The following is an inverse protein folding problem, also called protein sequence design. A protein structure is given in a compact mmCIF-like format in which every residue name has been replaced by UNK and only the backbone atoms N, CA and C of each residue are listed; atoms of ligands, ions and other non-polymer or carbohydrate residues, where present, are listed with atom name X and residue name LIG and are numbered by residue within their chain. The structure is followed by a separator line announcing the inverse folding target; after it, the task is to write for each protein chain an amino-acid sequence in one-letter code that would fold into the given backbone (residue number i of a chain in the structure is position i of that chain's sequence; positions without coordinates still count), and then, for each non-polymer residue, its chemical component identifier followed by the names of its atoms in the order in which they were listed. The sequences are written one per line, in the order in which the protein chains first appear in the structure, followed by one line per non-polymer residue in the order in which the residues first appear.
data_IF_349345572393
#
_entry.id   IF_349345572393
#
_cell.length_a   1.000
_cell.length_b   1.000
_cell.length_c   1.000
_cell.angle_alpha   90.00
_cell.angle_beta   90.00
_cell.angle_gamma   90.00
#
_symmetry.space_group_name_H-M   'P 1'
#
loop_
_entity.id
_entity.type
_entity.pdbx_description
1 polymer ?
#
# COMPACT_ATOMS: atom_id res chain seq x y z
N UNK A 1 -16.01 3.72 14.80
CA UNK A 1 -16.63 2.48 14.36
C UNK A 1 -15.20 1.87 13.35
N UNK A 2 -15.71 2.30 12.14
CA UNK A 2 -14.91 2.18 10.76
C UNK A 2 -13.05 2.20 11.12
N UNK A 3 -12.91 3.38 12.28
CA UNK A 3 -11.22 3.96 12.13
C UNK A 3 -10.95 2.42 13.13
N UNK A 4 -11.81 2.10 14.05
CA UNK A 4 -11.30 1.37 15.30
C UNK A 4 -10.79 -0.18 14.41
N UNK A 5 -11.99 -0.54 13.63
CA UNK A 5 -12.05 -1.07 12.32
C UNK A 5 -10.73 -1.84 11.58
N UNK A 6 -10.52 -0.12 11.14
CA UNK A 6 -8.73 -0.37 10.38
C UNK A 6 -7.68 -0.34 11.37
N UNK A 7 -7.52 -0.02 12.51
CA UNK A 7 -6.09 -0.02 13.15
C UNK A 7 -6.04 -0.89 14.08
N UNK A 8 -7.34 -1.41 14.93
CA UNK A 8 -6.92 -2.88 15.39
C UNK A 8 -6.15 -3.64 15.11
N UNK A 9 -7.13 -4.36 13.93
CA UNK A 9 -6.48 -5.57 13.18
C UNK A 9 -4.88 -5.55 12.74
N UNK A 10 -4.83 -3.89 12.09
CA UNK A 10 -3.30 -3.33 11.72
C UNK A 10 -2.27 -3.87 13.02
N UNK A 11 -2.47 -2.93 14.18
CA UNK A 11 -1.24 -3.22 15.42
C UNK A 11 -1.40 -4.67 15.59
N UNK A 12 -2.47 -5.03 15.59
CA UNK A 12 -2.54 -6.78 15.89
C UNK A 12 -1.30 -7.75 14.87
N UNK A 13 -1.35 -7.13 13.70
CA UNK A 13 -0.90 -8.29 12.65
C UNK A 13 0.38 -7.59 12.62
N UNK A 14 1.05 -6.99 12.74
CA UNK A 14 2.26 -6.07 13.00
C UNK A 14 3.25 -7.43 12.91
N UNK A 15 3.21 -8.24 14.30
CA UNK A 15 4.22 -9.39 14.47
C UNK A 15 3.68 -10.74 13.47
N UNK A 16 2.92 -10.82 12.75
CA UNK A 16 2.61 -11.93 12.22
C UNK A 16 3.61 -11.74 10.70
N UNK A 17 3.24 -10.19 10.14
CA UNK A 17 3.84 -9.62 9.00
C UNK A 17 5.53 -10.17 9.53
N UNK A 18 6.20 -9.52 10.49
CA UNK A 18 7.63 -9.79 10.84
C UNK A 18 7.93 -11.26 10.40
N UNK A 19 7.00 -12.26 11.08
CA UNK A 19 7.11 -13.83 10.97
C UNK A 19 7.45 -14.26 9.52
N UNK A 20 6.09 -13.59 8.92
CA UNK A 20 6.11 -13.84 7.59
C UNK A 20 7.45 -13.14 6.13
N UNK A 21 7.85 -12.16 6.53
CA UNK A 21 8.82 -11.54 6.18
C UNK A 21 9.94 -12.39 6.21
N UNK A 22 10.10 -12.98 7.73
CA UNK A 22 11.39 -14.33 8.12
C UNK A 22 11.59 -15.38 7.13
N UNK A 23 9.89 -16.00 6.81
CA UNK A 23 10.14 -16.81 6.18
C UNK A 23 9.90 -17.18 4.69
N UNK A 24 9.38 -16.25 4.59
CA UNK A 24 8.80 -16.10 2.84
C UNK A 24 9.76 -14.86 2.16
N UNK A 25 10.40 -13.76 2.98
CA UNK A 25 11.00 -12.79 2.14
C UNK A 25 10.30 -11.47 2.56
N UNK A 26 10.88 -10.28 2.33
CA UNK A 26 10.43 -9.00 2.16
C UNK A 26 9.22 -8.86 0.99
N UNK A 27 9.86 -8.98 0.06
CA UNK A 27 9.01 -8.70 -1.30
C UNK A 27 7.98 -9.38 -1.77
N UNK A 28 8.24 -11.19 -1.18
CA UNK A 28 6.51 -11.57 -1.29
C UNK A 28 5.87 -11.19 -0.22
N UNK A 29 6.00 -10.81 0.95
CA UNK A 29 5.11 -9.60 1.99
C UNK A 29 4.90 -8.75 1.63
N UNK A 30 5.22 -7.71 0.93
CA UNK A 30 4.64 -6.45 0.45
C UNK A 30 3.60 -6.77 -0.77
N UNK A 31 4.25 -8.22 -2.04
CA UNK A 31 3.13 -8.51 -3.13
C UNK A 31 2.16 -9.51 -2.56
N UNK A 32 2.11 -9.92 -0.90
CA UNK A 32 0.89 -10.37 -0.59
C UNK A 32 -0.27 -9.71 0.06
N UNK A 33 0.61 -8.00 0.96
CA UNK A 33 0.14 -7.10 1.33
C UNK A 33 -1.15 -5.90 0.46
N UNK A 34 -0.42 -6.07 -0.33
CA UNK A 34 -0.66 -5.21 -1.54
C UNK A 34 -1.99 -5.94 -2.75
N UNK A 35 -2.11 -7.14 -2.52
CA UNK A 35 -2.82 -8.05 -2.98
C UNK A 35 -4.11 -8.28 -2.36
N UNK A 36 -4.02 -8.33 -0.61
CA UNK A 36 -4.88 -8.04 0.30
C UNK A 36 -5.27 -6.99 0.21
N UNK A 37 -4.63 -5.74 -0.13
CA UNK A 37 -5.41 -4.28 -0.14
C UNK A 37 -6.56 -4.14 -1.28
N UNK A 38 -5.87 -4.78 -2.38
CA UNK A 38 -6.14 -4.70 -3.62
C UNK A 38 -7.92 -5.64 -3.46
N UNK A 39 -7.97 -6.69 -2.79
CA UNK A 39 -8.98 -7.40 -2.67
C UNK A 39 -10.12 -7.08 -1.49
N UNK A 40 -9.53 -6.20 -0.33
CA UNK A 40 -10.35 -5.32 0.62
C UNK A 40 -11.08 -4.50 -0.09
N UNK A 41 -10.13 -3.35 -0.79
CA UNK A 41 -10.81 -2.14 -1.58
C UNK A 41 -12.21 -2.81 -2.63
N UNK A 42 -12.36 -3.97 -3.77
CA UNK A 42 -12.63 -4.45 -4.36
C UNK A 42 -14.03 -4.74 -3.81
N UNK A 43 -14.04 -5.65 -2.56
CA UNK A 43 -14.57 -6.22 -1.70
C UNK A 43 -15.62 -4.70 -1.14
N UNK A 44 -15.37 -3.88 -0.75
CA UNK A 44 -16.13 -2.41 -0.91
C UNK A 44 -17.00 -2.35 -1.84
N UNK A 45 -16.83 -2.24 -3.01
CA UNK A 45 -17.49 -1.93 -4.42
C UNK A 45 -18.81 -2.06 -4.14
N UNK A 46 -19.25 -2.96 -3.58
CA UNK A 46 -20.85 -3.62 -3.14
C UNK A 46 -21.45 -2.45 -2.19
N UNK A 47 -21.05 -1.81 -1.51
CA UNK A 47 -21.19 -0.67 -0.87
C UNK A 47 -22.18 0.47 -1.47
N UNK A 48 -21.89 0.67 -2.82
CA UNK A 48 -22.44 1.58 -4.13
C UNK A 48 -24.38 0.93 -3.79
N UNK A 49 -24.03 -0.34 -4.04
CA UNK A 49 -25.74 -1.05 -4.26
C UNK A 49 -26.63 -1.27 -2.93
N UNK A 50 -25.71 -1.57 -1.81
CA UNK A 50 -25.71 -2.25 -0.28
C UNK A 50 -25.31 -1.96 0.99
N UNK A 51 -25.39 -0.94 1.18
CA UNK A 51 -24.69 -0.17 2.41
C UNK A 51 -25.18 -0.93 3.59
N UNK A 52 -24.37 -1.54 4.55
CA UNK A 52 -24.15 -2.39 5.74
C UNK A 52 -22.99 -2.59 6.74
N UNK A 53 -23.49 -2.68 7.76
CA UNK A 53 -22.29 -3.37 8.72
C UNK A 53 -21.32 -4.69 8.03
N UNK A 54 -21.66 -5.40 7.30
CA UNK A 54 -20.87 -5.73 6.79
C UNK A 54 -19.47 -5.57 6.03
N UNK A 55 -19.62 -3.72 5.57
CA UNK A 55 -18.32 -3.00 5.66
C UNK A 55 -17.06 -3.06 6.51
N UNK A 56 -17.55 -3.73 7.46
CA UNK A 56 -16.57 -3.59 8.62
C UNK A 56 -15.11 -4.82 8.05
N UNK A 57 -15.29 -5.92 7.91
CA UNK A 57 -14.48 -6.85 7.33
C UNK A 57 -13.44 -6.09 6.44
N UNK A 58 -14.11 -5.98 5.21
CA UNK A 58 -13.35 -5.57 3.87
C UNK A 58 -12.41 -3.93 5.04
N UNK A 59 -13.03 -3.11 5.62
CA UNK A 59 -12.47 -2.43 6.29
C UNK A 59 -10.83 -2.73 6.97
N UNK A 60 -11.47 -4.08 7.86
CA UNK A 60 -10.61 -4.53 8.60
C UNK A 60 -9.21 -5.16 8.02
N UNK A 61 -9.59 -5.93 6.65
CA UNK A 61 -8.90 -6.76 5.85
C UNK A 61 -7.83 -5.74 5.30
N UNK A 62 -8.46 -4.52 4.72
CA UNK A 62 -7.55 -3.12 4.09
C UNK A 62 -6.58 -2.43 5.18
N UNK A 63 -6.69 -2.67 6.96
CA UNK A 63 -5.87 -2.50 7.87
C UNK A 63 -5.06 -2.77 8.16
N UNK A 64 -5.11 -4.59 7.78
CA UNK A 64 -3.66 -5.22 8.22
C UNK A 64 -3.13 -5.68 6.74
N UNK A 65 -3.20 -5.17 5.56
CA UNK A 65 -2.84 -4.92 4.22
C UNK A 65 -2.21 -3.85 4.38
N UNK A 66 -2.70 -2.43 4.50
CA UNK A 66 -1.75 -1.14 5.09
C UNK A 66 -0.77 -1.25 5.87
N UNK A 67 -0.93 -1.95 6.83
CA UNK A 67 0.23 -2.17 7.64
C UNK A 67 1.63 -3.24 7.62
N UNK A 68 1.18 -4.20 6.51
CA UNK A 68 2.46 -4.60 5.48
C UNK A 68 2.90 -3.88 4.24
N UNK A 69 2.26 -3.29 3.57
CA UNK A 69 2.12 -2.32 2.47
C UNK A 69 3.26 -0.75 3.18
N UNK A 70 3.11 -0.35 4.16
CA UNK A 70 4.08 0.45 4.57
C UNK A 70 5.41 -0.11 5.71
N UNK A 71 5.02 -1.57 6.40
CA UNK A 71 6.65 -1.68 7.08
C UNK A 71 7.47 -2.65 5.97
N UNK A 72 6.96 -2.80 4.52
CA UNK A 72 7.89 -3.56 4.50
C UNK A 72 8.46 -2.70 2.95
N UNK A 73 8.15 -1.73 2.50
CA UNK A 73 9.14 -0.63 1.24
C UNK A 73 10.10 0.28 2.24
N UNK A 74 9.75 0.23 3.31
CA UNK A 74 11.04 0.74 4.29
C UNK A 74 11.86 -0.13 4.79
N UNK A 75 11.65 -1.41 4.99
CA UNK A 75 12.54 -2.36 5.10
C UNK A 75 13.29 -2.65 3.84
N UNK A 76 12.88 -2.92 2.71
CA UNK A 76 13.43 -3.18 1.36
C UNK A 76 14.33 -1.58 0.68
N UNK A 77 13.85 -0.46 1.23
CA UNK A 77 14.94 0.42 0.36
C UNK A 77 16.20 0.45 0.74
N UNK A 78 16.70 0.07 1.95
CA UNK A 78 17.83 -0.29 2.39
C UNK A 78 18.66 -1.29 1.22
N UNK A 79 17.92 -2.36 1.22
CA UNK A 79 18.56 -3.40 0.45
C UNK A 79 18.52 -2.74 -1.16
N UNK A 80 17.25 -2.35 -1.31
CA UNK A 80 17.32 -1.71 -3.00
C UNK A 80 18.76 -1.32 -3.17
N UNK A 81 19.10 0.04 -1.95
CA UNK A 81 19.89 1.21 -2.25
C UNK A 81 21.81 -0.14 -2.72
N UNK A 82 21.97 -0.23 -1.45
CA UNK A 82 22.97 -1.67 -1.18
C UNK A 82 22.88 -2.38 -2.82
N UNK A 83 21.65 -3.20 -3.45
CA UNK A 83 21.95 -3.69 -4.13
C UNK A 83 22.15 -3.08 -6.01
N UNK A 84 21.71 -1.57 -6.15
CA UNK A 84 22.26 -0.19 -7.00
C UNK A 84 23.45 -0.38 -7.08
N UNK A 85 23.78 0.06 -5.79
CA UNK A 85 25.36 0.67 -5.21
C UNK A 85 26.19 -0.45 -6.09
N UNK A 86 26.23 -1.65 -5.36
CA UNK A 86 27.03 -2.95 -6.15
C UNK A 86 27.00 -3.13 -7.82
N UNK A 87 25.63 -3.17 -7.98
CA UNK A 87 25.48 -3.00 -9.76
C UNK A 87 25.83 -1.90 -10.51
N UNK A 88 26.22 -1.05 -10.08
CA UNK A 88 26.64 0.60 -10.84
C UNK A 88 27.90 1.35 -9.88
N UNK A 89 28.53 0.85 -9.08
CA UNK A 89 29.63 1.05 -8.35
C UNK A 89 29.63 2.70 -7.89
N UNK A 90 28.53 3.01 -8.01
CA UNK A 90 28.16 4.30 -7.34
C UNK A 90 26.97 3.86 -6.19
N UNK A 91 27.69 4.90 -5.23
CA UNK A 91 26.68 5.26 -4.41
C UNK A 91 25.72 6.66 -4.45
N UNK A 92 24.54 5.63 -4.64
CA UNK A 92 23.03 6.73 -5.06
C UNK A 92 21.73 6.50 -4.40
N UNK A 93 22.58 6.30 -2.89
CA UNK A 93 21.29 6.26 -1.79
C UNK A 93 20.65 7.50 -1.53
N UNK A 94 20.98 8.76 -1.61
CA UNK A 94 20.53 10.03 -1.50
C UNK A 94 19.39 10.19 -2.21
N UNK A 95 19.51 9.79 -3.55
CA UNK A 95 19.15 10.11 -4.67
C UNK A 95 17.91 9.31 -4.54
N UNK A 96 17.84 7.89 -4.29
CA UNK A 96 17.33 6.70 -4.24
C UNK A 96 16.02 7.00 -3.22
N UNK A 97 16.17 7.63 -2.12
CA UNK A 97 15.74 8.19 -0.98
C UNK A 97 15.04 9.14 -1.29
N UNK A 98 15.33 10.39 -2.17
CA UNK A 98 14.89 11.77 -2.21
C UNK A 98 14.14 11.33 -3.01
N UNK A 99 14.07 10.44 -4.25
CA UNK A 99 13.01 10.03 -5.35
C UNK A 99 11.71 9.33 -4.10
N UNK A 100 12.01 8.42 -3.30
CA UNK A 100 10.92 7.93 -2.40
C UNK A 100 10.17 9.16 -1.60
N UNK A 101 10.90 10.26 -0.83
CA UNK A 101 10.25 11.03 0.06
C UNK A 101 9.51 12.41 -1.24
N UNK A 102 9.89 12.44 -2.63
CA UNK A 102 9.23 13.34 -3.44
C UNK A 102 7.79 12.31 -3.55
N UNK A 103 8.17 11.25 -4.19
CA UNK A 103 6.58 10.44 -4.25
C UNK A 103 5.75 9.89 -3.35
N UNK A 104 6.25 9.89 -2.03
CA UNK A 104 5.06 10.45 -0.88
C UNK A 104 4.39 11.52 -0.91
N UNK A 105 5.12 12.33 -0.74
CA UNK A 105 4.81 13.96 -0.90
C UNK A 105 3.84 13.79 -1.94
N UNK A 106 3.98 13.69 -3.21
CA UNK A 106 3.04 13.81 -4.08
C UNK A 106 1.73 13.12 -4.09
N UNK A 107 2.14 12.17 -3.82
CA UNK A 107 0.84 11.05 -3.18
C UNK A 107 -0.14 12.10 -2.19
N UNK A 108 0.59 12.45 -1.08
CA UNK A 108 0.02 13.03 0.04
C UNK A 108 -0.62 14.46 -0.32
N UNK A 109 -0.15 15.55 -1.26
CA UNK A 109 -0.70 16.44 -2.69
C UNK A 109 -1.70 15.63 -2.89
N UNK A 110 -1.73 14.66 -4.01
CA UNK A 110 -2.57 14.25 -5.20
C UNK A 110 -3.76 13.70 -5.05
N UNK A 111 -3.52 13.18 -3.69
CA UNK A 111 -4.52 12.15 -3.20
C UNK A 111 -5.69 12.66 -2.58
N UNK A 112 -5.59 13.88 -1.94
CA UNK A 112 -7.01 14.55 -1.64
C UNK A 112 -7.55 15.50 -2.96
N UNK A 113 -6.15 15.85 -3.83
CA UNK A 113 -6.92 16.67 -4.76
C UNK A 113 -7.69 15.65 -6.19
N UNK A 114 -7.14 14.56 -6.52
CA UNK A 114 -8.24 13.78 -6.95
C UNK A 114 -9.48 13.44 -6.32
N UNK A 115 -9.56 12.89 -5.14
CA UNK A 115 -10.80 12.26 -4.58
C UNK A 115 -11.62 13.66 -4.03
N UNK A 116 -11.63 15.13 -4.09
CA UNK A 116 -11.94 16.17 -4.48
C UNK A 116 -12.50 16.71 -5.29
N UNK A 117 -11.79 16.34 -6.94
CA UNK A 117 -12.04 16.53 -8.14
C UNK A 117 -13.21 15.26 -8.59
N UNK A 118 -13.21 13.90 -7.82
CA UNK A 118 -14.00 13.05 -7.69
C UNK A 118 -15.51 13.44 -7.18
N UNK A 119 -15.63 14.24 -6.05
CA UNK A 119 -16.76 14.66 -5.36
C UNK A 119 -17.48 16.11 -6.16
N UNK A 120 -16.57 16.91 -6.43
CA UNK A 120 -16.81 17.87 -7.41
C UNK A 120 -17.79 17.85 -8.55
N UNK A 121 -17.34 16.09 -9.45
CA UNK A 121 -17.49 15.51 -10.67
C UNK A 121 -18.97 14.87 -10.47
N UNK A 122 -19.05 13.94 -9.11
CA UNK A 122 -20.10 13.33 -8.48
C UNK A 122 -21.15 14.63 -8.05
N UNK A 123 -21.17 15.84 -8.28
CA UNK A 123 -22.11 16.94 -7.59
C UNK A 123 -22.23 16.79 -6.26
N UNK A 124 -21.02 16.64 -5.46
CA UNK A 124 -20.97 16.58 -4.02
C UNK A 124 -21.75 17.96 -3.24
N UNK A 125 -22.33 17.92 -2.84
CA UNK A 125 -23.40 18.98 -2.33
C UNK A 125 -22.98 19.63 -0.95
N UNK A 126 -22.00 20.82 -0.79
CA UNK A 126 -21.19 20.81 0.37
C UNK A 126 -22.43 21.64 1.49
N UNK A 127 -22.70 21.51 2.44
CA UNK A 127 -23.63 21.94 3.92
C UNK A 127 -22.75 22.63 4.51
N UNK A 128 -22.71 23.73 5.32
CA UNK A 128 -22.34 24.52 6.76
C UNK A 128 -23.21 24.26 7.53
N UNK A 129 -24.35 23.63 7.56
CA UNK A 129 -25.71 23.65 8.42
C UNK A 129 -25.87 22.41 8.78
N UNK A 130 -27.68 22.11 8.58
CA UNK A 130 -27.78 20.26 8.58
C UNK A 130 -27.35 19.93 7.48
N UNK A 131 -27.41 18.66 7.64
CA UNK A 131 -27.83 17.16 6.37
C UNK A 131 -28.06 17.82 4.98
N UNK A 132 -27.53 18.29 4.07
CA UNK A 132 -27.93 18.81 2.61
C UNK A 132 -28.09 17.61 2.01
N UNK A 133 -29.30 16.82 1.39
CA UNK A 133 -29.43 15.79 0.78
C UNK A 133 -28.25 15.45 -0.09
N UNK A 134 -27.66 14.08 -0.60
CA UNK A 134 -26.95 14.15 -1.39
C UNK A 134 -26.97 13.68 -2.74
N UNK A 135 -27.00 14.04 -3.50
CA UNK A 135 -27.24 13.13 -4.53
C UNK A 135 -26.65 11.64 -4.68
N UNK A 136 -27.47 10.76 -5.70
CA UNK A 136 -26.71 9.71 -5.84
C UNK A 136 -25.32 9.37 -6.42
N UNK A 137 -24.66 10.26 -7.42
CA UNK A 137 -24.09 9.68 -8.15
C UNK A 137 -22.45 10.85 -7.11
N UNK A 138 -23.31 11.74 -6.31
CA UNK A 138 -22.01 11.96 -5.08
C UNK A 138 -21.48 10.96 -4.12
N UNK A 139 -22.42 9.69 -3.91
CA UNK A 139 -22.83 9.00 -3.13
C UNK A 139 -22.17 7.81 -3.54
N UNK A 140 -21.89 7.52 -5.08
CA UNK A 140 -21.00 6.66 -5.60
C UNK A 140 -19.71 7.16 -5.89
N UNK A 141 -19.57 8.52 -6.29
CA UNK A 141 -18.22 9.17 -6.43
C UNK A 141 -17.61 8.85 -4.65
N UNK A 142 -18.07 8.54 -4.02
CA UNK A 142 -16.99 8.57 -2.59
C UNK A 142 -16.83 7.36 -2.41
N UNK A 143 -17.84 6.24 -2.76
CA UNK A 143 -17.65 4.78 -2.75
C UNK A 143 -16.68 4.27 -3.95
N UNK A 144 -16.43 5.05 -4.62
CA UNK A 144 -15.74 4.77 -5.95
C UNK A 144 -14.19 5.22 -5.77
N UNK A 145 -14.19 6.10 -4.81
CA UNK A 145 -13.18 7.08 -4.15
C UNK A 145 -12.51 6.20 -2.98
N UNK A 146 -13.17 5.89 -2.39
CA UNK A 146 -12.62 4.70 -1.15
C UNK A 146 -12.26 3.26 -1.92
N UNK A 147 -12.67 2.98 -3.25
CA UNK A 147 -12.84 1.26 -3.78
C UNK A 147 -12.04 1.40 -4.78
N UNK A 148 -12.21 2.02 -5.74
CA UNK A 148 -11.97 1.75 -7.07
C UNK A 148 -10.41 2.20 -7.05
N UNK A 149 -10.62 3.20 -6.94
CA UNK A 149 -9.09 4.35 -6.94
C UNK A 149 -8.23 4.05 -6.73
N UNK A 150 -8.22 3.37 -5.33
CA UNK A 150 -6.95 2.70 -4.18
C UNK A 150 -6.54 1.26 -4.91
N UNK A 151 -7.71 0.51 -4.99
CA UNK A 151 -7.52 -0.52 -5.61
C UNK A 151 -6.94 -0.34 -7.54
N UNK A 152 -7.32 0.58 -7.77
CA UNK A 152 -6.53 0.67 -9.43
C UNK A 152 -4.94 1.17 -9.25
N UNK A 153 -4.65 1.99 -8.15
CA UNK A 153 -3.25 2.40 -7.88
C UNK A 153 -2.49 1.04 -7.59
N UNK A 154 -2.87 0.50 -6.28
CA UNK A 154 -1.79 -0.54 -5.94
C UNK A 154 -1.97 -1.74 -7.31
N UNK A 155 -2.79 -1.97 -8.03
CA UNK A 155 -2.61 -2.94 -9.08
C UNK A 155 -1.47 -2.61 -9.52
N UNK A 156 -1.79 -1.00 -10.20
CA UNK A 156 -0.66 -0.62 -11.09
C UNK A 156 1.26 -1.02 -10.39
N UNK A 157 0.99 -0.52 -9.12
CA UNK A 157 1.93 -0.75 -8.63
C UNK A 157 2.50 -2.52 -8.43
N UNK A 158 2.09 -3.20 -8.14
CA UNK A 158 1.65 -4.56 -8.11
C UNK A 158 2.79 -4.99 -9.90
N UNK A 159 1.93 -4.13 -10.86
CA UNK A 159 2.36 -4.42 -11.74
C UNK A 159 4.03 -3.83 -12.00
N UNK A 160 4.52 -2.80 -11.97
CA UNK A 160 5.76 -2.08 -11.56
C UNK A 160 6.47 -3.38 -10.97
N UNK A 161 6.26 -3.97 -9.77
CA UNK A 161 7.10 -4.51 -9.03
C UNK A 161 7.07 -6.25 -9.49
N UNK A 162 5.81 -6.56 -10.12
CA UNK A 162 6.13 -7.83 -11.12
C UNK A 162 7.38 -7.48 -12.17
N UNK A 163 7.39 -5.98 -12.39
CA UNK A 163 8.67 -6.07 -13.61
C UNK A 163 9.95 -5.66 -13.00
N UNK A 164 10.13 -5.60 -11.91
CA UNK A 164 11.11 -5.45 -10.94
C UNK A 164 11.70 -7.11 -10.79
N UNK A 165 13.05 -7.31 -11.79
CA UNK A 165 13.60 -8.44 -11.18
C UNK A 165 15.10 -7.80 -10.44
N UNK A 166 15.06 -8.75 -9.55
CA UNK A 166 15.98 -8.43 -8.68
C UNK A 166 17.41 -9.17 -9.29
N UNK A 167 18.68 -8.74 -9.83
CA UNK A 167 19.52 -9.53 -9.80
C UNK A 167 19.91 -10.48 -9.14
N UNK A 168 19.98 -11.55 -9.02
CA UNK A 168 20.20 -12.81 -8.95
C UNK A 168 20.95 -13.07 -8.61
N UNK A 169 22.24 -12.06 -7.52
CA UNK A 169 23.49 -11.91 -6.75
C UNK A 169 23.44 -12.24 -5.38
N UNK A 170 22.35 -11.61 -4.51
CA UNK A 170 22.44 -11.64 -2.95
C UNK A 170 22.59 -12.78 -2.33
N UNK A 171 22.24 -13.72 -3.00
CA UNK A 171 21.90 -15.20 -2.56
C UNK A 171 22.93 -16.06 -2.00
N UNK A 172 23.69 -15.87 -2.97
CA UNK A 172 25.33 -16.44 -2.91
C UNK A 172 26.07 -16.09 -2.05
N UNK A 173 26.35 -14.49 -1.68
CA UNK A 173 27.08 -13.72 -0.97
C UNK A 173 26.78 -14.08 0.06
N UNK A 174 25.82 -14.20 0.84
CA UNK A 174 25.46 -14.94 2.30
C UNK A 174 25.94 -16.31 2.50
N UNK A 175 26.05 -16.84 1.83
CA UNK A 175 26.41 -18.43 1.52
C UNK A 175 28.12 -18.27 1.68
N UNK A 176 28.89 -17.57 1.19
CA UNK A 176 30.18 -17.69 1.17
C UNK A 176 31.23 -17.54 2.36
N UNK A 177 30.27 -15.95 2.93
CA UNK A 177 31.26 -15.28 4.00
C UNK A 177 31.01 -16.15 5.34
N UNK A 178 30.03 -16.90 6.03
CA UNK A 178 30.21 -18.17 6.62
C UNK A 178 30.84 -19.39 6.78
N UNK A 179 31.38 -19.29 5.13
CA UNK A 179 32.42 -20.77 5.07
C UNK A 179 33.85 -20.42 5.05
N UNK A 180 34.12 -19.23 5.19
CA UNK A 180 35.63 -18.01 5.07
C UNK A 180 35.88 -17.97 6.14
N UNK A 181 34.89 -17.66 7.25
CA UNK A 181 35.69 -17.67 8.55
C UNK A 181 36.14 -18.97 9.60
N UNK A 182 35.62 -19.60 8.95
CA UNK A 182 35.81 -21.02 9.65
C UNK A 182 36.96 -22.11 9.00
N UNK A 183 37.22 -21.30 7.94
CA UNK A 183 38.47 -22.64 7.76
C UNK A 183 40.35 -21.36 7.49
#
# INVERSE_FOLDING_TARGET
MLFAALIAPALLVMPLWYRYARRHGKRRGLYLASTMFVVACLALVPVIWAPGSWVLAPVALAGVAYAGMQAFPMALLPDVIEADARARGEERGGTLSGVWTALETAGLAFGPALFLAMLALGGFVSSTGDAAPQPDSAITAIAAGFSLVPAALVAVSIVVLHRFRPTTESAAEHRGTDTREQA
#
